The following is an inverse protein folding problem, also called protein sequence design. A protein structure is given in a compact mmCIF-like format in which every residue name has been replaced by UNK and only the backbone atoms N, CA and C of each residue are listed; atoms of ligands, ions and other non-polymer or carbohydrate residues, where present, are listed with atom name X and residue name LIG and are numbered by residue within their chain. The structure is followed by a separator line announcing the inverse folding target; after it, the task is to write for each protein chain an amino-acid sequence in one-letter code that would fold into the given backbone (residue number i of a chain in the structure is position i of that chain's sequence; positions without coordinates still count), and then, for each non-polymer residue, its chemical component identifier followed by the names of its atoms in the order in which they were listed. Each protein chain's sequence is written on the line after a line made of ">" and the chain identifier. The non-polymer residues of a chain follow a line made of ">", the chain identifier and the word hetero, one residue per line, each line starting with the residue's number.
data_IF_799269762504
#
_entry.id   IF_799269762504
#
_cell.length_a   1.000
_cell.length_b   1.000
_cell.length_c   1.000
_cell.angle_alpha   90.00
_cell.angle_beta   90.00
_cell.angle_gamma   90.00
#
_symmetry.space_group_name_H-M   'P 1'
#
loop_
_entity.id
_entity.type
_entity.pdbx_description
1 polymer ?
#
# COMPACT_ATOMS: atom_id res chain seq x y z
N UNK A 1 -1.34 -21.29 -3.66
CA UNK A 1 -1.38 -20.41 -2.31
C UNK A 1 -0.60 -20.03 -1.62
N UNK A 2 -0.60 -18.69 -1.08
CA UNK A 2 0.29 -18.16 -0.16
C UNK A 2 0.41 -18.40 1.26
N UNK A 3 0.80 -18.59 2.35
CA UNK A 3 0.64 -18.46 3.76
C UNK A 3 0.64 -16.64 3.88
N UNK A 4 -0.31 -16.38 5.00
CA UNK A 4 -0.28 -15.21 5.05
C UNK A 4 -0.41 -14.45 6.60
N UNK A 5 0.17 -13.20 6.84
CA UNK A 5 -0.20 -12.73 7.61
C UNK A 5 -0.72 -11.51 7.71
N UNK A 6 -1.96 -11.42 8.20
CA UNK A 6 -2.78 -10.20 7.75
C UNK A 6 -2.85 -8.80 8.84
N UNK A 7 -2.75 -7.72 9.17
CA UNK A 7 -2.85 -6.83 10.28
C UNK A 7 -3.89 -6.23 9.43
N UNK A 8 -4.79 -5.60 10.63
CA UNK A 8 -5.26 -4.31 10.60
C UNK A 8 -5.43 -3.59 12.50
N UNK A 9 -5.70 -2.83 12.62
CA UNK A 9 -6.26 -2.22 13.99
C UNK A 9 -7.16 -3.29 14.64
N UNK A 10 -7.84 -3.74 14.28
CA UNK A 10 -9.22 -4.94 14.52
C UNK A 10 -9.57 -6.22 13.76
N UNK A 11 -8.07 -6.60 13.29
CA UNK A 11 -8.43 -7.46 11.88
C UNK A 11 -8.80 -8.86 12.47
N UNK A 12 -9.00 -9.29 13.89
CA UNK A 12 -9.17 -10.32 14.56
C UNK A 12 -10.85 -10.34 14.84
N UNK A 13 -11.43 -9.29 14.82
CA UNK A 13 -13.59 -9.21 14.52
C UNK A 13 -13.78 -9.12 13.37
N UNK A 14 -12.67 -9.43 12.17
CA UNK A 14 -13.52 -9.59 10.66
C UNK A 14 -14.38 -10.47 10.49
N UNK A 15 -15.29 -9.95 9.98
CA UNK A 15 -16.10 -11.14 9.55
C UNK A 15 -15.74 -12.03 8.31
N UNK A 16 -15.09 -11.67 7.29
CA UNK A 16 -14.89 -11.95 6.00
C UNK A 16 -13.24 -13.16 6.42
N UNK A 17 -12.68 -12.54 6.96
CA UNK A 17 -11.40 -12.99 7.55
C UNK A 17 -11.25 -14.28 8.72
N UNK A 18 -10.80 -15.35 8.62
CA UNK A 18 -11.12 -16.35 9.43
C UNK A 18 -9.36 -17.06 9.67
N UNK A 19 -8.67 -16.93 10.74
CA UNK A 19 -7.64 -17.62 11.32
C UNK A 19 -7.57 -19.17 10.27
N UNK A 20 -6.18 -19.41 9.91
CA UNK A 20 -6.14 -21.13 9.67
C UNK A 20 -4.60 -21.33 9.63
N UNK A 21 -4.59 -22.38 9.68
CA UNK A 21 -2.96 -23.20 9.18
C UNK A 21 -2.01 -21.83 8.00
N UNK A 22 -2.77 -21.25 7.28
CA UNK A 22 -2.48 -20.75 6.14
C UNK A 22 -2.25 -19.00 6.10
N UNK A 23 -3.35 -18.17 7.44
CA UNK A 23 -3.99 -17.43 7.55
C UNK A 23 -3.54 -16.92 8.77
N UNK A 24 -2.85 -15.68 9.36
CA UNK A 24 -2.43 -15.34 10.62
C UNK A 24 -3.09 -14.22 10.68
N UNK A 25 -3.71 -14.10 12.04
CA UNK A 25 -4.67 -12.30 11.87
C UNK A 25 -3.76 -11.65 13.24
N UNK A 26 -3.13 -10.72 13.06
CA UNK A 26 -2.68 -9.85 14.13
C UNK A 26 -3.20 -8.53 14.16
N UNK A 27 -3.76 -8.03 15.22
CA UNK A 27 -4.60 -6.60 15.50
C UNK A 27 -3.39 -5.73 16.03
N UNK A 28 -3.40 -4.44 15.56
CA UNK A 28 -2.48 -3.60 15.94
C UNK A 28 -2.70 -2.34 15.09
N UNK A 29 -2.22 -1.04 15.51
CA UNK A 29 -1.89 -0.33 14.49
C UNK A 29 -0.82 -0.24 13.91
N UNK A 30 -0.40 -0.28 12.92
CA UNK A 30 0.75 -0.57 12.05
C UNK A 30 1.82 0.65 12.02
N UNK A 31 1.16 2.15 12.52
CA UNK A 31 1.41 3.22 12.70
C UNK A 31 2.44 3.10 14.43
N UNK A 32 2.79 1.82 15.00
CA UNK A 32 3.32 1.80 16.00
C UNK A 32 4.40 1.05 15.45
N UNK A 33 5.73 0.89 15.82
CA UNK A 33 7.03 -0.04 15.63
C UNK A 33 6.34 -1.35 16.38
N UNK A 34 5.94 -1.73 17.51
CA UNK A 34 5.66 -2.57 18.06
C UNK A 34 4.81 -4.12 17.52
N UNK A 35 3.59 -2.83 17.13
CA UNK A 35 2.91 -3.61 15.93
C UNK A 35 3.48 -4.40 14.31
N UNK A 36 4.19 -3.37 13.99
CA UNK A 36 5.71 -3.75 13.30
C UNK A 36 6.50 -5.15 13.68
N UNK A 37 7.27 -5.19 14.73
CA UNK A 37 7.61 -5.91 14.79
C UNK A 37 6.78 -7.27 15.12
N UNK A 38 5.45 -7.34 15.96
CA UNK A 38 4.51 -8.57 16.22
C UNK A 38 4.39 -9.15 14.81
N UNK A 39 3.56 -8.18 13.81
CA UNK A 39 3.71 -8.98 12.54
C UNK A 39 4.93 -9.45 11.63
N UNK A 40 5.91 -8.84 11.92
CA UNK A 40 6.98 -9.50 11.29
C UNK A 40 7.53 -10.68 12.11
N UNK A 41 7.18 -10.65 13.37
CA UNK A 41 7.42 -12.41 14.32
C UNK A 41 6.40 -13.38 13.71
N UNK A 42 5.61 -12.69 13.95
CA UNK A 42 4.41 -13.40 13.40
C UNK A 42 4.66 -14.67 12.00
N UNK A 43 5.29 -13.82 11.17
CA UNK A 43 5.45 -14.51 9.79
C UNK A 43 6.64 -15.74 9.76
N UNK A 44 7.91 -15.00 10.83
CA UNK A 44 8.92 -15.93 10.99
C UNK A 44 8.13 -17.02 11.89
N UNK A 45 7.50 -16.93 13.03
CA UNK A 45 7.76 -17.83 14.19
C UNK A 45 6.68 -18.72 13.46
N UNK A 46 5.78 -18.77 12.39
CA UNK A 46 4.76 -19.59 11.96
C UNK A 46 5.17 -20.46 10.32
N UNK A 47 5.75 -19.22 9.59
CA UNK A 47 6.18 -19.66 8.46
C UNK A 47 7.59 -19.64 8.18
N UNK A 48 8.44 -19.84 8.97
CA UNK A 48 10.12 -19.23 8.88
C UNK A 48 10.58 -18.47 7.65
N UNK A 49 9.87 -17.32 6.99
CA UNK A 49 10.77 -16.79 5.96
C UNK A 49 9.57 -15.40 5.45
N UNK A 50 9.58 -14.52 4.66
CA UNK A 50 8.73 -13.68 4.49
C UNK A 50 9.57 -13.38 2.73
N UNK A 51 8.07 -13.55 2.01
CA UNK A 51 8.65 -13.54 0.53
C UNK A 51 8.11 -12.49 -0.08
N UNK A 52 7.40 -11.99 0.34
CA UNK A 52 6.13 -10.58 -0.47
C UNK A 52 5.68 -9.60 1.28
N UNK A 53 6.30 -8.65 0.76
CA UNK A 53 5.33 -7.58 1.88
C UNK A 53 4.59 -6.94 0.79
N UNK A 54 3.82 -7.06 1.29
CA UNK A 54 1.85 -5.75 0.56
C UNK A 54 2.05 -4.45 1.75
N UNK A 55 2.20 -3.51 1.97
CA UNK A 55 2.45 -2.42 2.18
C UNK A 55 1.06 -1.57 1.62
N UNK A 56 0.06 -1.97 1.91
CA UNK A 56 -1.78 -1.54 1.63
C UNK A 56 -1.83 -0.70 2.64
N UNK A 57 -1.94 -0.37 4.15
CA UNK A 57 -2.43 0.47 5.11
C UNK A 57 -2.50 1.34 4.94
N UNK A 58 -3.77 2.47 4.77
CA UNK A 58 -2.83 3.93 4.86
C UNK A 58 -5.28 4.42 4.94
N UNK A 59 -4.49 5.45 5.28
CA UNK A 59 -5.77 6.70 5.73
C UNK A 59 -5.81 7.78 4.65
N UNK A 60 -7.31 8.14 4.18
CA UNK A 60 -7.43 9.30 3.40
C UNK A 60 -8.31 10.11 4.13
N UNK A 61 -7.80 11.45 3.83
CA UNK A 61 -8.96 12.62 4.67
C UNK A 61 -8.47 13.40 3.87
N UNK A 62 -9.59 13.86 3.38
CA UNK A 62 -9.26 15.33 2.28
C UNK A 62 -10.00 16.28 2.87
N UNK A 63 -9.12 17.91 3.44
CA UNK A 63 -9.76 18.89 3.37
C UNK A 63 -9.13 19.87 2.48
N UNK A 64 -9.26 21.24 2.42
CA UNK A 64 -7.94 22.59 2.01
C UNK A 64 -7.25 22.17 2.89
N UNK A 65 -5.60 22.71 2.21
CA UNK A 65 -4.95 22.97 2.69
C UNK A 65 -4.66 23.49 4.43
N UNK A 66 -5.05 24.65 4.75
CA UNK A 66 -5.56 25.31 5.81
C UNK A 66 -6.48 25.17 6.53
N UNK A 67 -7.29 23.80 6.58
CA UNK A 67 -7.96 23.82 7.34
C UNK A 67 -7.35 21.85 7.96
N UNK A 68 -6.23 21.36 7.65
CA UNK A 68 -5.91 20.78 8.23
C UNK A 68 -5.27 21.02 9.42
N UNK A 69 -5.70 20.18 10.33
CA UNK A 69 -4.94 19.74 11.91
C UNK A 69 -3.83 19.20 12.41
N UNK A 70 -2.84 19.69 13.28
CA UNK A 70 -1.67 18.88 13.83
C UNK A 70 -1.98 17.76 13.86
N UNK A 71 -3.25 17.32 14.30
CA UNK A 71 -4.01 15.71 14.86
C UNK A 71 -4.09 15.05 13.34
N UNK A 72 -4.40 14.96 11.86
CA UNK A 72 -4.89 15.26 11.02
C UNK A 72 -3.56 14.75 10.18
N UNK A 73 -2.42 15.78 10.43
CA UNK A 73 -1.15 15.38 10.17
C UNK A 73 -0.10 14.27 11.01
N UNK A 74 -0.33 14.07 11.96
CA UNK A 74 0.20 13.25 12.73
C UNK A 74 -0.49 11.90 12.23
N UNK A 75 -1.73 11.70 12.46
CA UNK A 75 -2.52 10.45 12.12
C UNK A 75 -2.00 9.95 10.93
N UNK A 76 -1.65 10.58 9.61
CA UNK A 76 -1.74 10.46 8.11
C UNK A 76 -0.05 9.90 8.15
N UNK A 77 0.52 10.99 8.73
CA UNK A 77 2.15 10.34 8.93
C UNK A 77 2.21 9.22 9.33
N UNK A 78 1.83 9.02 10.54
CA UNK A 78 1.89 7.96 11.63
C UNK A 78 1.45 6.26 10.71
N UNK A 79 0.50 6.53 10.25
CA UNK A 79 -0.61 5.45 9.23
C UNK A 79 0.25 5.06 8.03
N UNK A 80 0.23 6.39 7.12
CA UNK A 80 0.67 6.31 5.43
C UNK A 80 2.68 6.25 5.80
N UNK A 81 3.01 6.48 6.41
CA UNK A 81 4.44 7.17 6.14
C UNK A 81 4.93 6.05 7.91
N UNK A 82 5.12 6.60 9.14
CA UNK A 82 5.40 5.49 9.70
C UNK A 82 5.54 3.87 9.62
N UNK A 83 3.59 3.89 9.74
CA UNK A 83 3.89 2.02 9.65
C UNK A 83 4.47 1.70 8.01
N UNK A 84 4.23 2.26 6.86
CA UNK A 84 4.94 1.54 6.21
C UNK A 84 6.61 1.58 5.88
N UNK A 85 7.28 2.46 7.00
CA UNK A 85 8.59 2.45 7.58
C UNK A 85 8.82 1.34 8.50
N UNK A 86 8.23 1.15 9.68
CA UNK A 86 8.25 0.31 10.40
C UNK A 86 8.27 -0.98 10.09
N UNK A 87 6.99 -1.42 9.57
CA UNK A 87 7.50 -2.92 8.87
C UNK A 87 8.31 -3.13 8.02
N UNK A 88 8.72 -2.46 6.88
CA UNK A 88 9.46 -2.64 6.08
C UNK A 88 11.05 -3.17 6.66
N UNK A 89 11.22 -1.75 7.39
CA UNK A 89 12.53 -1.93 8.34
C UNK A 89 12.55 -3.78 8.48
N UNK A 90 11.50 -4.05 9.69
CA UNK A 90 11.53 -5.49 9.82
C UNK A 90 11.50 -6.46 8.88
N UNK A 91 10.78 -6.41 7.98
CA UNK A 91 10.94 -7.40 7.39
C UNK A 91 12.15 -7.66 5.70
N UNK A 92 13.02 -6.29 6.02
CA UNK A 92 14.19 -5.79 5.10
C UNK A 92 15.02 -7.16 5.84
N UNK A 93 14.94 -6.77 7.05
CA UNK A 93 16.00 -7.49 8.20
C UNK A 93 15.93 -8.88 8.15
N UNK A 94 14.72 -9.83 7.39
CA UNK A 94 14.43 -10.77 7.51
C UNK A 94 14.78 -11.47 6.10
N UNK A 95 14.42 -10.57 5.42
CA UNK A 95 14.53 -10.86 3.60
C UNK A 95 16.16 -10.48 2.98
N UNK A 96 17.09 -10.04 3.70
CA UNK A 96 18.49 -9.40 3.56
C UNK A 96 19.07 -11.23 4.51
N UNK A 97 18.84 -11.76 5.37
CA UNK A 97 18.77 -13.19 5.76
C UNK A 97 18.88 -14.11 4.99
N UNK A 98 17.53 -14.14 3.92
CA UNK A 98 17.17 -15.11 3.20
C UNK A 98 17.68 -14.61 1.86
N UNK A 99 18.49 -13.47 1.84
CA UNK A 99 19.02 -13.41 0.50
C UNK A 99 18.02 -13.48 -0.94
N UNK A 100 16.72 -13.09 -0.51
CA UNK A 100 15.92 -12.71 -1.40
C UNK A 100 14.71 -12.13 -0.74
N UNK A 101 13.39 -11.47 -1.62
CA UNK A 101 12.52 -10.86 -1.04
C UNK A 101 11.76 -9.97 -2.16
N UNK A 102 10.85 -9.35 -1.77
CA UNK A 102 9.90 -8.54 -2.54
C UNK A 102 8.67 -7.49 -1.76
N UNK A 103 9.17 -6.50 -2.00
CA UNK A 103 8.28 -5.72 -1.37
C UNK A 103 7.40 -4.76 -2.64
N UNK A 104 5.96 -4.67 -2.33
CA UNK A 104 4.90 -3.78 -3.25
C UNK A 104 4.01 -2.92 -2.02
N UNK A 105 4.17 -1.76 -2.90
CA UNK A 105 3.93 -0.60 -1.64
C UNK A 105 2.37 -0.05 -2.32
N UNK A 106 1.18 0.33 -1.81
CA UNK A 106 -0.72 0.65 -2.50
C UNK A 106 0.00 2.47 -2.02
N UNK A 107 0.29 2.98 -3.32
CA UNK A 107 -0.36 4.80 -3.83
C UNK A 107 -0.78 4.41 -3.95
N UNK A 108 -1.45 5.97 -5.07
CA UNK A 108 -2.25 6.35 -5.69
C UNK A 108 -1.92 7.56 -7.05
N UNK A 109 -2.43 7.33 -8.16
CA UNK A 109 -2.12 7.78 -9.34
C UNK A 109 -2.39 9.14 -8.81
N UNK A 110 -2.89 9.90 -7.83
CA UNK A 110 -3.01 11.17 -7.83
C UNK A 110 -1.73 11.97 -6.84
N UNK A 111 -0.62 11.11 -7.21
CA UNK A 111 0.89 11.63 -6.76
C UNK A 111 1.87 12.11 -7.84
N UNK A 112 1.29 11.48 -9.40
CA UNK A 112 1.29 11.79 -10.43
C UNK A 112 0.38 12.66 -10.84
N UNK A 113 -0.34 12.72 -10.80
CA UNK A 113 -1.73 13.68 -11.21
C UNK A 113 -2.99 13.90 -10.97
N UNK A 114 -2.14 15.03 -9.67
CA UNK A 114 -3.54 15.49 -8.77
C UNK A 114 -4.58 16.65 -9.60
N UNK A 115 -5.81 16.67 -9.44
CA UNK A 115 -7.28 17.12 -9.68
C UNK A 115 -7.01 18.19 -9.12
N UNK A 116 -7.26 19.24 -10.30
CA UNK A 116 -7.74 20.71 -10.04
C UNK A 116 -9.19 20.81 -9.15
N UNK A 117 -8.44 21.65 -7.68
CA UNK A 117 -9.58 22.20 -7.06
C UNK A 117 -9.85 20.76 -6.19
N UNK A 118 -9.33 19.33 -6.17
CA UNK A 118 -9.75 18.48 -5.01
C UNK A 118 -8.59 18.76 -3.61
N UNK A 119 -8.75 18.60 -2.74
CA UNK A 119 -8.56 19.58 -1.44
C UNK A 119 -7.53 18.30 -0.75
N UNK A 120 -6.79 17.47 -1.49
CA UNK A 120 -5.93 16.41 -1.01
C UNK A 120 -4.62 16.25 -1.01
N UNK A 121 -3.83 17.54 -0.61
CA UNK A 121 -2.70 18.08 -0.14
C UNK A 121 -2.00 16.72 0.28
N UNK A 122 -2.45 16.81 1.83
CA UNK A 122 -1.90 15.87 2.52
C UNK A 122 -2.10 14.56 2.51
N UNK A 123 -3.11 14.05 2.08
CA UNK A 123 -3.09 12.32 0.98
C UNK A 123 -2.12 12.34 0.47
N UNK A 124 -1.72 13.52 -0.90
CA UNK A 124 -0.79 12.90 -1.37
C UNK A 124 0.62 13.37 -1.07
N UNK A 125 1.11 14.46 -0.16
CA UNK A 125 2.00 14.00 0.53
C UNK A 125 2.88 13.34 1.59
N UNK A 126 1.79 12.46 1.79
CA UNK A 126 1.72 10.98 2.58
C UNK A 126 2.40 10.07 1.78
N UNK A 127 1.27 9.68 0.38
CA UNK A 127 1.20 8.47 -0.75
C UNK A 127 2.30 8.60 -1.42
N UNK A 128 3.27 10.10 -1.89
CA UNK A 128 4.31 10.34 -2.53
C UNK A 128 5.44 9.98 -2.18
N UNK A 129 5.65 9.38 -1.09
CA UNK A 129 6.88 9.00 -0.39
C UNK A 129 6.82 7.31 -0.72
N UNK A 130 6.06 6.58 -1.19
CA UNK A 130 5.82 5.34 -1.47
C UNK A 130 6.84 4.64 -2.45
N UNK A 131 6.44 5.80 -3.99
CA UNK A 131 7.40 5.52 -5.04
C UNK A 131 8.82 5.86 -4.96
N UNK A 132 8.78 7.45 -4.28
CA UNK A 132 10.39 7.25 -3.81
C UNK A 132 11.17 6.30 -3.06
N UNK A 133 10.68 5.47 -1.93
CA UNK A 133 11.14 4.75 -0.99
C UNK A 133 11.69 3.53 -1.81
N UNK A 134 10.15 2.95 -2.45
CA UNK A 134 10.38 1.48 -3.24
C UNK A 134 12.11 2.08 -4.28
N UNK A 135 11.82 2.88 -5.23
CA UNK A 135 13.28 3.31 -5.46
C UNK A 135 14.36 2.89 -4.88
N UNK A 136 14.37 3.77 -3.61
CA UNK A 136 15.58 3.71 -2.59
C UNK A 136 15.79 2.64 -2.08
N UNK A 137 15.01 1.70 -1.96
CA UNK A 137 15.00 0.41 -1.69
C UNK A 137 15.48 -0.81 -2.81
N UNK A 138 14.72 -0.48 -3.74
CA UNK A 138 15.12 -1.64 -4.69
C UNK A 138 16.84 -1.22 -5.17
N UNK A 139 17.81 0.02 -4.45
CA UNK A 139 19.02 0.35 -5.26
C UNK A 139 19.85 -0.17 -4.06
N UNK A 140 19.10 0.27 -2.87
CA UNK A 140 19.92 0.12 -1.86
C UNK A 140 20.25 -1.47 -1.66
N UNK A 141 19.39 -2.80 -1.56
CA UNK A 141 19.33 -4.27 -1.32
C UNK A 141 18.91 -4.80 -2.68
N UNK A 142 19.43 -4.19 -3.57
CA UNK A 142 19.74 -5.14 -5.07
C UNK A 142 20.82 -6.28 -5.13
N UNK A 143 21.79 -6.26 -3.74
CA UNK A 143 22.84 -7.07 -3.96
C UNK A 143 22.54 -8.16 -2.51
N UNK A 144 21.52 -8.23 -2.15
CA UNK A 144 20.40 -8.99 -0.95
C UNK A 144 19.48 -9.45 -2.15
N UNK A 145 19.67 -9.42 -3.05
CA UNK A 145 18.39 -10.59 -3.54
C UNK A 145 16.88 -9.74 -3.60
N UNK A 146 16.54 -8.27 -3.27
CA UNK A 146 15.49 -7.71 -2.50
C UNK A 146 15.10 -6.36 -3.70
N UNK A 147 13.50 -6.95 -4.40
CA UNK A 147 13.08 -5.95 -5.19
C UNK A 147 12.13 -5.29 -4.43
N UNK A 148 11.75 -4.05 -4.88
CA UNK A 148 10.56 -2.76 -4.29
C UNK A 148 10.24 -2.56 -5.42
N UNK A 149 8.69 -2.35 -5.47
CA UNK A 149 7.80 -1.59 -6.53
C UNK A 149 6.90 -1.05 -6.08
N UNK A 150 5.90 -0.54 -6.65
CA UNK A 150 4.62 0.27 -6.20
C UNK A 150 3.74 0.00 -7.02
N UNK A 151 2.16 0.02 -6.48
CA UNK A 151 1.25 0.34 -7.42
C UNK A 151 0.39 1.34 -7.29
N UNK A 152 -0.13 2.10 -8.41
CA UNK A 152 -0.52 3.77 -7.94
C UNK A 152 -2.13 3.36 -8.59
N UNK A 153 -2.91 2.73 -8.13
CA UNK A 153 -4.27 2.47 -8.13
C UNK A 153 -4.72 4.32 -8.22
N UNK A 154 -5.76 4.16 -9.43
CA UNK A 154 -7.15 5.61 -9.44
C UNK A 154 -7.92 4.74 -8.23
N UNK A 155 -9.27 5.50 -8.39
CA UNK A 155 -10.28 5.04 -7.74
C UNK A 155 -10.71 3.74 -7.56
N UNK A 156 -10.87 2.95 -6.67
CA UNK A 156 -10.93 1.77 -6.43
C UNK A 156 -12.27 0.91 -5.83
N UNK A 157 -13.21 0.38 -6.44
CA UNK A 157 -14.52 -0.16 -5.75
C UNK A 157 -14.23 -0.33 -4.23
N UNK A 158 -13.87 0.22 -3.23
CA UNK A 158 -14.09 -0.53 -1.73
C UNK A 158 -15.25 0.29 -1.10
N UNK A 159 -15.01 -0.27 0.15
CA UNK A 159 -16.01 0.51 1.24
C UNK A 159 -15.25 1.81 1.77
N UNK A 160 -14.54 2.61 1.02
CA UNK A 160 -13.70 3.60 1.71
C UNK A 160 -15.03 5.07 0.54
N UNK A 161 -15.53 4.25 -0.44
CA UNK A 161 -16.28 5.12 -1.29
C UNK A 161 -18.00 5.28 -0.71
N UNK A 162 -18.33 4.24 0.12
CA UNK A 162 -19.67 3.77 0.11
C UNK A 162 -20.72 4.92 0.36
N UNK A 163 -19.61 6.05 0.79
CA UNK A 163 -20.87 7.29 0.98
C UNK A 163 -20.31 8.23 -0.88
N UNK A 164 -19.96 8.00 -1.19
CA UNK A 164 -19.35 8.97 -2.36
C UNK A 164 -20.48 8.20 -3.61
N UNK A 165 -20.69 9.55 -4.72
CA UNK A 165 -21.46 8.74 -5.93
C UNK A 165 -20.71 8.63 -6.96
N UNK A 166 -20.54 7.25 -6.78
CA UNK A 166 -19.72 6.71 -7.48
C UNK A 166 -19.93 6.65 -9.32
N UNK A 167 -21.22 7.11 -9.36
CA UNK A 167 -21.16 7.81 -11.61
C UNK A 167 -20.18 8.97 -11.22
N UNK A 168 -20.14 9.78 -10.59
CA UNK A 168 -19.19 10.98 -10.69
C UNK A 168 -17.45 10.75 -10.45
N UNK A 169 -17.18 9.81 -9.37
CA UNK A 169 -16.17 9.14 -9.19
C UNK A 169 -15.27 8.54 -10.59
N UNK A 170 -16.64 7.79 -10.90
CA UNK A 170 -16.34 6.89 -12.55
C UNK A 170 -15.68 7.94 -13.30
N UNK A 171 -16.27 8.85 -13.72
CA UNK A 171 -15.66 10.17 -14.82
C UNK A 171 -14.79 10.68 -14.52
N UNK A 172 -14.10 10.17 -13.54
CA UNK A 172 -12.87 10.95 -13.19
C UNK A 172 -11.54 9.68 -13.71
N UNK A 173 -11.71 8.71 -14.31
CA UNK A 173 -10.97 8.05 -15.22
C UNK A 173 -11.26 7.90 -16.78
N UNK A 174 -10.33 8.38 -17.65
CA UNK A 174 -10.52 7.81 -18.92
C UNK A 174 -11.03 6.58 -19.06
N UNK A 175 -10.85 5.44 -18.83
CA UNK A 175 -11.97 4.72 -18.76
C UNK A 175 -12.83 4.34 -17.73
N UNK A 176 -14.26 4.30 -17.96
CA UNK A 176 -15.04 5.18 -17.15
C UNK A 176 -15.92 4.31 -16.23
N UNK A 177 -14.95 3.66 -15.64
CA UNK A 177 -15.56 2.88 -14.45
C UNK A 177 -14.08 2.37 -13.29
N UNK A 178 -14.34 2.47 -12.09
CA UNK A 178 -13.71 2.22 -10.86
C UNK A 178 -12.89 1.08 -11.54
N UNK A 179 -11.75 1.19 -10.45
CA UNK A 179 -10.60 -0.04 -11.11
C UNK A 179 -11.54 -1.38 -9.92
N UNK A 180 -11.36 -2.33 -9.98
CA UNK A 180 -11.82 -3.58 -8.83
C UNK A 180 -10.48 -4.18 -8.25
N UNK A 181 -10.97 -4.58 -7.14
CA UNK A 181 -9.91 -4.83 -6.31
C UNK A 181 -8.83 -6.37 -6.51
N UNK A 182 -9.37 -6.77 -7.88
CA UNK A 182 -8.74 -8.28 -8.05
C UNK A 182 -8.17 -7.40 -9.02
N UNK A 183 -7.89 -6.48 -10.39
CA UNK A 183 -7.04 -5.66 -10.46
C UNK A 183 -5.47 -5.28 -9.92
N UNK A 184 -5.92 -4.68 -8.93
CA UNK A 184 -4.77 -4.57 -7.70
C UNK A 184 -4.13 -6.19 -7.67
N UNK A 185 -4.79 -7.16 -7.12
CA UNK A 185 -4.13 -7.98 -7.06
C UNK A 185 -3.36 -8.69 -8.18
N UNK A 186 -3.90 -8.55 -9.37
CA UNK A 186 -3.33 -9.08 -10.69
C UNK A 186 -2.22 -8.62 -10.71
N UNK A 187 -1.69 -7.09 -9.98
CA UNK A 187 -1.00 -6.19 -10.48
C UNK A 187 0.52 -6.46 -9.30
N UNK A 188 -0.01 -7.38 -8.23
CA UNK A 188 0.91 -7.52 -7.36
C UNK A 188 1.11 -8.91 -7.94
N UNK A 189 0.44 -9.84 -8.04
CA UNK A 189 1.00 -11.10 -8.40
C UNK A 189 2.13 -11.13 -9.52
N UNK A 190 1.55 -10.10 -10.93
CA UNK A 190 2.45 -9.88 -11.47
C UNK A 190 3.37 -9.56 -11.46
N UNK A 191 4.02 -8.37 -9.94
CA UNK A 191 5.37 -7.80 -10.17
C UNK A 191 5.96 -8.71 -9.28
N UNK A 192 5.42 -10.10 -8.27
CA UNK A 192 5.69 -10.79 -7.57
C UNK A 192 6.29 -12.09 -8.41
N UNK A 193 5.53 -12.78 -10.06
CA UNK A 193 6.20 -13.24 -10.69
C UNK A 193 7.28 -12.47 -11.99
N UNK A 194 7.77 -11.43 -11.64
CA UNK A 194 8.31 -10.26 -13.06
C UNK A 194 9.59 -9.95 -11.91
N UNK A 195 10.38 -11.10 -12.32
CA UNK A 195 11.84 -10.73 -11.76
C UNK A 195 12.39 -9.75 -11.29
N UNK A 196 12.93 -9.08 -12.89
CA UNK A 196 13.61 -7.93 -13.45
C UNK A 196 12.71 -6.65 -13.40
N UNK A 197 11.98 -6.81 -12.99
CA UNK A 197 11.07 -5.54 -12.50
C UNK A 197 11.34 -5.04 -10.55
N UNK A 198 12.02 -4.03 -10.77
CA UNK A 198 12.62 -3.53 -9.67
C UNK A 198 12.76 -2.16 -9.74
N UNK A 199 12.17 -1.23 -8.83
CA UNK A 199 12.39 0.41 -8.41
C UNK A 199 10.53 0.97 -9.56
N UNK A 200 10.21 -0.12 -10.08
CA UNK A 200 9.13 0.89 -10.59
C UNK A 200 7.81 1.21 -9.78
N UNK A 201 7.30 2.03 -10.42
CA UNK A 201 5.67 2.13 -10.25
C UNK A 201 4.53 1.88 -11.32
N UNK A 202 3.60 1.17 -11.47
CA UNK A 202 3.06 0.17 -12.18
C UNK A 202 1.70 1.16 -11.62
N UNK A 203 0.81 1.96 -13.07
CA UNK A 203 -0.89 2.66 -12.78
C UNK A 203 -1.41 1.90 -13.15
N UNK A 204 -2.53 1.51 -12.19
CA UNK A 204 -3.96 0.71 -12.66
C UNK A 204 -5.35 1.41 -12.37
N UNK A 205 -5.08 2.65 -13.34
CA UNK A 205 -6.27 4.35 -13.08
C UNK A 205 -6.68 4.44 -14.59
N UNK A 206 -6.92 3.65 -15.31
CA UNK A 206 -8.05 3.55 -16.81
C UNK A 206 -6.89 5.13 -17.44
N UNK A 207 -5.95 5.19 -17.09
CA UNK A 207 -5.01 6.14 -17.84
C UNK A 207 -5.28 7.38 -17.22
N UNK A 208 -5.81 7.67 -16.09
CA UNK A 208 -5.80 8.93 -15.51
C UNK A 208 -4.37 9.68 -15.76
N UNK A 209 -3.46 8.81 -15.07
CA UNK A 209 -1.98 9.48 -15.26
C UNK A 209 -1.79 10.08 -16.80
N UNK A 210 -1.92 9.74 -17.43
CA UNK A 210 -1.39 9.51 -18.97
C UNK A 210 -2.23 11.52 -19.40
N UNK A 211 -3.00 11.45 -18.86
CA UNK A 211 -3.47 13.28 -19.50
C UNK A 211 -5.21 13.12 -18.86
N UNK A 212 -5.82 14.04 -18.89
CA UNK A 212 -7.14 14.57 -18.86
C UNK A 212 -7.90 13.89 -20.03
N UNK A 213 -9.46 14.10 -19.65
CA UNK A 213 -10.31 13.86 -20.38
C UNK A 213 -10.77 15.13 -20.64
N UNK A 214 -11.08 15.49 -22.10
CA UNK A 214 -11.26 16.93 -22.91
C UNK A 214 -12.86 16.56 -22.24
#
# INVERSE_FOLDING_TARGET
>A
GYRVVANSRTISKSKELKASGNLVLVDGDIGKKDTAIKVADAAIGHFGRIDLLVNNAGIYVPKPFTEYTPEDFEMMISTNVAGYFFITQQVVTQMRKQKSGHIVSISTTLVDQPLAGAPISLPVITKSTMPAFSRALAMEYVADGIRANTISPGIVNTPMHANDDLEDLKKLHPIPRLVEISEIVDAVLYLQSAPMVNGENIRIDGGAHAGAKW
#
